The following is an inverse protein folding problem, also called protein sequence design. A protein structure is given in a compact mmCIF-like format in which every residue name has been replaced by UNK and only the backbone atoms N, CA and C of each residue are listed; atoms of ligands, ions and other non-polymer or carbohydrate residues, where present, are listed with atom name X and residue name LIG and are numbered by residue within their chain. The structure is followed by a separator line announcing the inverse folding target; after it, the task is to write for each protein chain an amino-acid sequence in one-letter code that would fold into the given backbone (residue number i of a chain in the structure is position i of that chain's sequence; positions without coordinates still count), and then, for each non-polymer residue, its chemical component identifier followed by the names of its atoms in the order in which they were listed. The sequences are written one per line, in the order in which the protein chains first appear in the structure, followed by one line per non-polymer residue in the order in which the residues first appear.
data_IF_335027201701
#
_entry.id   IF_335027201701
#
_cell.length_a   1.000
_cell.length_b   1.000
_cell.length_c   1.000
_cell.angle_alpha   90.00
_cell.angle_beta   90.00
_cell.angle_gamma   90.00
#
_symmetry.space_group_name_H-M   'P 1'
#
loop_
_entity.id
_entity.type
_entity.pdbx_description
1 polymer ?
#
# COMPACT_ATOMS: atom_id res chain seq x y z
N UNK A 1 14.30 30.61 -1.74
CA UNK A 1 13.52 30.07 -1.27
C UNK A 1 13.30 29.06 -0.11
N UNK A 2 13.78 29.23 1.24
CA UNK A 2 14.07 27.29 1.81
C UNK A 2 12.66 26.88 1.70
N UNK A 3 12.99 25.84 1.38
CA UNK A 3 12.12 24.33 1.44
C UNK A 3 10.58 24.80 2.11
N UNK A 4 9.51 25.17 2.11
CA UNK A 4 8.28 25.07 2.97
C UNK A 4 8.41 23.94 3.37
N UNK A 5 8.34 23.15 3.23
CA UNK A 5 8.14 21.68 4.27
C UNK A 5 9.13 20.85 4.33
N UNK A 6 9.60 19.98 5.16
CA UNK A 6 10.85 19.97 5.53
C UNK A 6 10.42 18.32 5.51
N UNK A 7 11.48 17.55 4.60
CA UNK A 7 12.05 16.08 4.35
C UNK A 7 12.46 15.45 5.16
N UNK A 8 11.86 14.14 5.75
CA UNK A 8 12.54 13.27 7.54
C UNK A 8 12.91 11.70 6.13
N UNK A 9 13.89 11.22 5.97
CA UNK A 9 14.16 10.42 5.30
C UNK A 9 14.32 9.00 6.17
N UNK A 10 13.59 8.32 6.28
CA UNK A 10 14.07 6.98 7.39
C UNK A 10 14.50 5.93 6.86
N UNK A 11 15.94 5.99 7.71
CA UNK A 11 16.70 4.83 7.07
C UNK A 11 16.46 3.49 7.87
N UNK A 12 15.64 2.67 7.38
CA UNK A 12 14.95 1.94 8.39
C UNK A 12 15.91 0.44 7.91
N UNK A 13 15.91 -0.20 9.21
CA UNK A 13 16.22 -1.59 8.67
C UNK A 13 15.70 -2.38 7.71
N UNK A 14 16.40 -3.20 6.58
CA UNK A 14 16.05 -4.34 5.93
C UNK A 14 15.61 -5.50 6.17
N UNK A 15 14.62 -6.11 5.55
CA UNK A 15 14.22 -7.70 5.63
C UNK A 15 15.70 -8.08 4.20
N UNK A 16 16.16 -9.08 4.22
CA UNK A 16 15.48 -10.40 5.13
C UNK A 16 16.16 -10.36 6.36
N UNK A 17 17.06 -8.90 6.69
CA UNK A 17 17.87 -9.34 7.86
C UNK A 17 16.77 -8.55 9.18
N UNK A 18 15.98 -7.97 9.01
CA UNK A 18 15.24 -7.85 9.73
C UNK A 18 14.04 -7.86 9.38
N UNK A 19 13.01 -8.34 9.31
CA UNK A 19 11.48 -9.00 9.01
C UNK A 19 10.90 -8.16 9.93
N UNK A 20 9.42 -8.21 9.67
CA UNK A 20 8.20 -7.67 10.60
C UNK A 20 8.32 -8.19 11.64
N UNK A 21 8.28 -6.89 12.62
CA UNK A 21 7.67 -5.68 12.37
C UNK A 21 8.88 -4.38 12.53
N UNK A 22 10.18 -5.50 12.68
CA UNK A 22 11.35 -4.44 12.95
C UNK A 22 11.68 -3.14 11.94
N UNK A 23 10.83 -2.87 10.46
CA UNK A 23 10.98 -1.81 9.34
C UNK A 23 10.40 -0.96 10.34
N UNK A 24 9.27 -1.46 10.18
CA UNK A 24 8.00 -0.80 10.68
C UNK A 24 8.14 0.15 11.83
N UNK A 25 8.60 -0.77 13.12
CA UNK A 25 8.67 -0.15 14.57
C UNK A 25 9.87 0.97 14.13
N UNK A 26 10.77 1.01 13.12
CA UNK A 26 12.19 1.96 13.01
C UNK A 26 10.98 3.33 12.79
N UNK A 27 10.09 2.97 11.74
CA UNK A 27 9.23 4.33 10.92
C UNK A 27 8.77 4.64 12.19
N UNK A 28 8.12 3.93 13.48
CA UNK A 28 7.21 4.37 13.72
C UNK A 28 8.05 5.58 14.76
N UNK A 29 8.89 4.69 15.51
CA UNK A 29 9.53 5.29 16.37
C UNK A 29 10.40 7.23 16.08
N UNK A 30 10.60 6.88 14.79
CA UNK A 30 11.00 8.32 14.33
C UNK A 30 9.77 9.05 13.97
N UNK A 31 8.95 8.71 13.70
CA UNK A 31 7.32 9.73 13.30
C UNK A 31 6.78 10.04 14.59
N UNK A 32 6.56 9.17 15.56
CA UNK A 32 6.80 9.60 17.38
C UNK A 32 7.22 10.62 17.79
N UNK A 33 9.01 10.44 17.66
CA UNK A 33 9.79 11.26 17.97
C UNK A 33 9.50 12.72 17.29
N UNK A 34 9.11 12.51 15.89
CA UNK A 34 8.58 14.20 15.11
C UNK A 34 7.82 14.60 15.28
N UNK A 35 6.69 13.72 15.73
CA UNK A 35 5.05 14.51 16.76
C UNK A 35 5.91 15.04 18.38
N UNK A 36 6.61 14.61 19.11
CA UNK A 36 6.83 15.01 19.87
C UNK A 36 7.71 15.95 20.37
N UNK A 37 8.74 16.30 19.46
CA UNK A 37 9.60 17.04 19.50
C UNK A 37 9.67 18.14 18.57
N UNK A 38 8.39 18.56 17.98
CA UNK A 38 8.07 19.36 16.74
C UNK A 38 8.44 20.55 17.08
N UNK A 39 8.12 21.06 18.14
CA UNK A 39 8.36 22.37 18.63
C UNK A 39 10.01 22.37 18.09
N UNK A 40 11.13 21.70 19.14
CA UNK A 40 12.37 21.78 19.15
C UNK A 40 12.61 21.79 17.27
N UNK A 41 12.21 21.25 17.12
CA UNK A 41 12.22 20.36 15.33
C UNK A 41 12.16 21.74 14.64
N UNK A 42 11.24 22.58 15.13
CA UNK A 42 10.14 24.07 14.10
C UNK A 42 9.54 23.06 13.23
N UNK A 43 8.61 22.48 13.49
CA UNK A 43 7.25 21.74 12.84
C UNK A 43 6.26 22.06 13.43
N UNK A 44 5.43 22.78 12.87
CA UNK A 44 3.96 22.62 13.20
C UNK A 44 3.18 20.94 13.35
N UNK A 45 3.10 21.08 14.64
CA UNK A 45 2.63 19.78 15.35
C UNK A 45 1.17 18.94 14.46
N UNK A 46 0.32 20.13 13.83
CA UNK A 46 -1.27 19.84 13.01
C UNK A 46 -0.59 19.68 11.64
N UNK A 47 0.86 19.62 11.09
CA UNK A 47 1.10 20.03 9.47
C UNK A 47 1.98 18.70 9.22
N UNK A 48 1.96 17.84 9.67
CA UNK A 48 3.05 16.75 9.93
C UNK A 48 2.45 15.75 9.01
N UNK A 49 2.92 15.24 7.88
CA UNK A 49 2.00 14.06 6.91
C UNK A 49 3.43 13.11 7.30
N UNK A 50 2.87 12.04 6.51
CA UNK A 50 3.12 10.28 6.35
C UNK A 50 3.37 10.42 5.14
N UNK A 51 4.20 9.29 4.05
CA UNK A 51 4.27 9.02 2.94
C UNK A 51 5.10 8.15 2.59
N UNK A 52 5.38 7.17 1.60
CA UNK A 52 5.96 6.22 1.14
C UNK A 52 5.39 5.71 -0.16
N UNK A 53 6.43 5.19 -1.33
CA UNK A 53 6.11 4.05 -2.55
C UNK A 53 6.50 2.94 -1.81
N UNK A 54 5.45 1.96 -2.34
CA UNK A 54 5.55 0.63 -2.39
C UNK A 54 5.18 0.36 -1.18
N UNK A 55 6.28 -0.66 -0.15
CA UNK A 55 6.16 -1.64 0.84
C UNK A 55 6.28 0.11 2.08
N UNK A 56 7.05 1.53 1.27
CA UNK A 56 6.98 2.66 2.14
C UNK A 56 5.72 3.13 2.11
N UNK A 57 4.67 2.50 1.68
CA UNK A 57 2.97 2.98 1.43
C UNK A 57 2.73 1.81 1.88
N UNK A 58 3.39 0.88 2.41
CA UNK A 58 2.38 0.03 3.51
C UNK A 58 2.76 0.75 4.69
N UNK A 59 4.23 0.68 4.66
CA UNK A 59 4.09 1.02 6.37
C UNK A 59 3.52 2.58 6.56
N UNK A 60 3.46 3.53 5.95
CA UNK A 60 2.70 4.62 6.05
C UNK A 60 1.10 4.75 5.85
N UNK A 61 0.88 3.89 5.82
CA UNK A 61 -0.82 3.34 6.28
C UNK A 61 -0.86 2.70 7.64
N UNK A 62 -0.09 1.66 7.61
CA UNK A 62 0.56 0.64 9.05
C UNK A 62 0.32 1.69 9.92
N UNK A 63 1.36 2.78 9.86
CA UNK A 63 1.93 3.90 10.99
C UNK A 63 0.02 4.98 10.72
N UNK A 64 -0.17 5.04 9.55
CA UNK A 64 -1.53 5.89 9.96
C UNK A 64 -2.50 5.20 10.67
N UNK A 65 -2.98 4.27 11.01
CA UNK A 65 -4.07 3.10 11.51
C UNK A 65 -3.46 3.29 13.42
N UNK A 66 -2.12 3.41 13.31
CA UNK A 66 -2.08 3.97 14.65
C UNK A 66 -1.62 5.43 15.19
N UNK A 67 -1.67 6.38 14.45
CA UNK A 67 -1.24 7.62 14.93
C UNK A 67 -2.41 8.55 14.25
N UNK A 68 -3.06 8.04 13.28
CA UNK A 68 -4.87 8.60 13.37
C UNK A 68 -4.85 10.30 12.63
N UNK A 69 -5.47 10.83 13.28
CA UNK A 69 -5.60 12.57 13.26
C UNK A 69 -4.19 12.93 13.80
N UNK A 70 -3.07 12.80 14.94
CA UNK A 70 -1.97 13.47 14.71
C UNK A 70 -1.42 13.65 13.96
N UNK A 71 -1.18 13.38 12.45
CA UNK A 71 -0.78 13.25 11.37
C UNK A 71 -2.22 14.22 10.53
N UNK A 72 -1.71 14.84 9.49
CA UNK A 72 -2.72 15.59 8.61
C UNK A 72 -2.67 14.99 7.11
N UNK A 73 -2.19 14.31 6.73
CA UNK A 73 -2.07 13.36 5.21
C UNK A 73 -1.17 11.96 5.08
N UNK A 74 -1.83 11.27 4.96
CA UNK A 74 -1.21 9.53 4.69
C UNK A 74 -0.78 10.05 2.92
N UNK A 75 0.46 9.92 2.49
CA UNK A 75 0.13 9.79 1.10
C UNK A 75 1.10 8.23 0.84
N UNK A 76 -0.01 7.75 0.03
CA UNK A 76 0.28 6.50 -0.53
C UNK A 76 0.37 5.91 -1.72
N UNK A 77 2.06 5.76 -2.25
CA UNK A 77 1.80 5.53 -3.50
C UNK A 77 2.31 4.27 -4.27
N UNK A 78 1.40 4.01 -4.79
CA UNK A 78 1.13 2.57 -5.60
C UNK A 78 1.59 1.03 -4.14
N UNK A 79 0.15 1.64 -3.28
CA UNK A 79 0.74 0.76 -1.94
C UNK A 79 1.00 -0.39 -2.04
N UNK A 80 1.76 -1.31 -1.40
CA UNK A 80 0.67 -2.76 -0.67
C UNK A 80 0.49 -2.39 0.88
N UNK A 81 -0.82 -3.09 0.77
CA UNK A 81 -2.02 -2.83 1.46
C UNK A 81 -2.57 -4.01 2.30
N UNK A 82 -2.68 -5.19 1.14
CA UNK A 82 -2.37 -6.84 1.67
C UNK A 82 -1.39 -7.94 1.46
N UNK A 83 -1.64 -9.00 1.97
CA UNK A 83 -0.49 -10.16 1.62
C UNK A 83 -1.49 -11.33 1.81
N UNK A 84 -3.08 -11.17 1.44
CA UNK A 84 -3.65 -12.62 1.90
C UNK A 84 -4.19 -13.15 0.53
N UNK A 85 -4.24 -12.07 -0.17
CA UNK A 85 -5.15 -12.32 -1.92
C UNK A 85 -3.96 -11.47 -2.86
N UNK A 86 -3.46 -12.89 -3.63
CA UNK A 86 -2.47 -12.69 -4.76
C UNK A 86 -3.25 -13.07 -5.75
N UNK A 87 -4.56 -13.15 -5.98
CA UNK A 87 -5.70 -13.39 -6.97
C UNK A 87 -5.84 -12.23 -7.62
N UNK A 88 -5.75 -11.14 -7.25
CA UNK A 88 -6.66 -9.80 -8.19
C UNK A 88 -6.35 -9.96 -8.97
N UNK A 89 -7.40 -8.89 -9.48
CA UNK A 89 -7.46 -8.89 -11.20
C UNK A 89 -5.91 -7.29 -11.56
N UNK A 90 -5.46 -6.77 -11.03
CA UNK A 90 -4.13 -6.28 -11.52
C UNK A 90 -2.77 -7.54 -11.44
N UNK A 91 -2.76 -8.61 -10.12
CA UNK A 91 -1.55 -8.99 -9.96
C UNK A 91 -1.90 -10.16 -11.17
N UNK A 92 -3.01 -10.39 -11.77
CA UNK A 92 -3.28 -11.81 -12.75
C UNK A 92 -2.82 -10.36 -14.24
N UNK A 93 -3.28 -9.62 -14.21
CA UNK A 93 -3.51 -8.74 -15.98
C UNK A 93 -1.94 -8.26 -15.98
N UNK A 94 -1.24 -7.74 -14.67
CA UNK A 94 0.38 -7.50 -14.81
C UNK A 94 1.57 -8.28 -14.83
N UNK A 95 1.40 -9.87 -14.65
CA UNK A 95 1.95 -10.52 -14.32
C UNK A 95 3.62 -10.89 -15.42
N UNK A 96 3.18 -10.16 -16.71
CA UNK A 96 3.81 -10.28 -17.77
C UNK A 96 4.16 -9.02 -18.33
N UNK A 97 4.27 -7.96 -17.69
CA UNK A 97 4.28 -6.43 -17.86
C UNK A 97 5.93 -5.80 -18.10
N UNK A 98 6.40 -5.61 -18.87
CA UNK A 98 7.73 -4.85 -18.54
C UNK A 98 8.89 -4.88 -17.86
N UNK A 99 8.58 -4.53 -16.34
CA UNK A 99 10.13 -4.45 -15.81
C UNK A 99 10.13 -5.76 -15.03
N UNK A 100 11.52 -6.18 -15.33
CA UNK A 100 12.30 -7.41 -14.58
C UNK A 100 12.34 -7.42 -13.17
N UNK A 101 12.38 -6.09 -12.35
CA UNK A 101 11.90 -5.67 -11.18
C UNK A 101 10.76 -6.36 -10.14
N UNK A 102 9.55 -6.45 -11.77
CA UNK A 102 8.10 -6.39 -10.51
C UNK A 102 7.46 -7.93 -11.60
N UNK A 103 8.45 -8.45 -11.73
CA UNK A 103 7.33 -10.09 -11.98
C UNK A 103 7.01 -10.69 -11.19
N UNK A 104 5.97 -11.39 -10.65
CA UNK A 104 5.00 -11.77 -9.28
C UNK A 104 6.08 -12.33 -8.42
N UNK A 105 6.74 -13.47 -9.53
CA UNK A 105 7.70 -14.41 -8.28
C UNK A 105 9.11 -13.37 -7.46
N UNK A 106 9.57 -12.03 -8.30
CA UNK A 106 10.24 -11.36 -7.45
C UNK A 106 9.73 -10.74 -6.27
N UNK A 107 8.29 -10.64 -6.70
CA UNK A 107 7.61 -9.37 -5.55
C UNK A 107 7.42 -10.41 -4.14
N UNK A 108 7.10 -12.15 -4.74
CA UNK A 108 6.35 -12.74 -3.72
C UNK A 108 7.69 -13.10 -2.89
N UNK A 109 9.45 -13.29 -3.35
CA UNK A 109 10.10 -13.56 -2.62
C UNK A 109 10.86 -12.55 -1.64
N UNK A 110 10.48 -11.03 -2.19
CA UNK A 110 10.13 -10.24 -1.00
C UNK A 110 9.37 -10.31 -0.27
N UNK A 111 7.71 -10.38 0.12
CA UNK A 111 7.14 -10.36 0.78
C UNK A 111 7.45 -12.13 1.76
N UNK A 112 8.20 -12.85 1.33
CA UNK A 112 8.29 -14.18 1.86
C UNK A 112 10.20 -13.48 2.93
N UNK A 113 10.52 -12.69 2.36
CA UNK A 113 11.54 -11.96 3.25
C UNK A 113 11.23 -11.43 4.33
N UNK A 114 10.36 -11.00 3.89
CA UNK A 114 9.44 -9.80 5.02
C UNK A 114 8.67 -10.15 6.19
N UNK A 115 7.87 -11.13 5.04
CA UNK A 115 7.26 -12.13 6.41
C UNK A 115 8.43 -13.16 6.89
N UNK A 116 9.13 -13.50 6.75
CA UNK A 116 10.27 -14.38 7.85
C UNK A 116 10.47 -16.00 6.85
N UNK A 117 9.91 -16.20 6.49
CA UNK A 117 9.73 -18.01 5.86
C UNK A 117 9.88 -18.19 5.14
N UNK A 118 10.57 -19.20 4.70
CA UNK A 118 10.84 -20.42 3.80
C UNK A 118 10.66 -19.79 2.33
N UNK A 119 11.46 -19.45 1.49
CA UNK A 119 11.22 -19.58 -0.03
C UNK A 119 10.73 -20.75 -0.57
N UNK A 120 10.71 -22.12 0.07
CA UNK A 120 9.96 -23.10 -0.45
C UNK A 120 8.71 -22.69 -0.85
N UNK A 121 7.83 -21.95 -0.25
CA UNK A 121 6.62 -21.45 -0.02
C UNK A 121 6.53 -20.58 -1.14
N UNK A 122 7.41 -19.96 -1.80
CA UNK A 122 7.37 -19.56 -3.08
C UNK A 122 6.01 -19.88 -3.91
N UNK A 123 5.72 -20.97 -4.72
CA UNK A 123 4.88 -21.26 -5.39
C UNK A 123 3.37 -20.93 -4.55
N UNK A 124 3.63 -21.67 -3.46
CA UNK A 124 1.97 -21.35 -2.60
C UNK A 124 1.43 -19.66 -3.01
N UNK A 125 2.47 -18.85 -2.73
CA UNK A 125 1.74 -17.93 -3.16
C UNK A 125 1.50 -16.90 -3.88
N UNK A 126 2.37 -17.60 -4.96
CA UNK A 126 2.00 -17.25 -6.68
C UNK A 126 0.69 -18.15 -6.95
N UNK A 127 0.26 -19.09 -6.62
CA UNK A 127 -0.62 -19.44 -6.71
C UNK A 127 -1.85 -19.16 -5.49
N UNK A 128 -1.91 -18.32 -4.68
CA UNK A 128 -2.81 -17.76 -3.78
C UNK A 128 -3.15 -18.90 -3.06
N UNK A 129 -2.62 -19.96 -3.03
CA UNK A 129 -2.51 -21.54 -1.67
C UNK A 129 -2.31 -21.15 -0.74
N UNK A 130 -1.41 -19.96 0.05
CA UNK A 130 -1.18 -19.42 1.37
C UNK A 130 -1.64 -19.30 2.53
N UNK A 131 -3.25 -19.02 1.95
CA UNK A 131 -4.61 -18.48 2.58
C UNK A 131 -5.25 -20.16 2.89
N UNK A 132 -5.75 -20.25 4.11
CA UNK A 132 -6.39 -21.55 4.20
C UNK A 132 -7.59 -21.47 3.32
N UNK A 133 -8.90 -22.57 3.22
CA UNK A 133 -9.66 -22.24 1.87
C UNK A 133 -10.92 -21.71 3.15
N UNK A 134 -11.23 -21.67 4.64
CA UNK A 134 -12.03 -21.22 5.58
C UNK A 134 -11.68 -19.61 5.73
N UNK A 135 -10.70 -19.50 5.55
CA UNK A 135 -10.28 -17.72 5.57
C UNK A 135 -10.27 -17.02 4.39
N UNK A 136 -10.48 -17.70 3.30
CA UNK A 136 -10.56 -17.10 1.62
C UNK A 136 -11.97 -17.17 1.78
N UNK A 137 -13.07 -17.62 2.14
CA UNK A 137 -14.43 -17.94 2.15
C UNK A 137 -15.18 -16.93 3.02
N UNK A 138 -14.38 -16.61 4.18
CA UNK A 138 -14.78 -15.28 5.03
C UNK A 138 -14.55 -14.07 4.22
N UNK A 139 -12.86 -13.64 4.33
CA UNK A 139 -12.52 -12.64 4.00
C UNK A 139 -12.02 -11.94 2.62
N UNK A 140 -12.57 -13.48 1.55
CA UNK A 140 -12.57 -12.74 -0.03
C UNK A 140 -13.98 -13.00 -0.07
N UNK A 141 -15.22 -12.52 0.64
CA UNK A 141 -16.49 -11.82 0.14
C UNK A 141 -16.94 -10.83 0.88
N UNK A 142 -16.13 -10.42 1.96
CA UNK A 142 -16.60 -9.16 2.99
C UNK A 142 -15.50 -8.34 3.00
N UNK A 143 -14.28 -8.67 3.48
CA UNK A 143 -13.44 -7.38 3.21
C UNK A 143 -12.22 -7.23 2.33
N UNK A 144 -11.83 -8.14 1.11
CA UNK A 144 -11.00 -8.72 -0.17
C UNK A 144 -11.81 -9.05 -1.45
N UNK A 145 -13.34 -8.41 -1.46
CA UNK A 145 -14.18 -8.78 -2.42
C UNK A 145 -14.03 -7.40 -3.44
N UNK A 146 -13.62 -8.17 -4.73
CA UNK A 146 -13.07 -7.25 -5.56
C UNK A 146 -14.99 -6.68 -6.36
N UNK A 147 -15.83 -7.57 -6.47
CA UNK A 147 -16.95 -7.23 -6.90
C UNK A 147 -17.40 -6.28 -6.12
N UNK A 148 -16.96 -6.08 -4.89
CA UNK A 148 -17.78 -4.96 -4.13
C UNK A 148 -16.66 -3.83 -3.83
N UNK A 149 -15.36 -4.11 -3.73
CA UNK A 149 -14.48 -3.20 -3.64
C UNK A 149 -13.47 -2.30 -4.96
N UNK A 150 -13.68 -3.09 -6.35
CA UNK A 150 -13.01 -3.05 -7.13
C UNK A 150 -13.95 -2.43 -8.20
N UNK A 151 -13.95 -1.22 -8.39
CA UNK A 151 -14.75 -0.50 -9.72
C UNK A 151 -14.37 -0.99 -10.93
N UNK A 152 -14.84 -1.91 -12.12
CA UNK A 152 -14.65 -2.45 -13.27
C UNK A 152 -14.20 -1.74 -13.84
N UNK A 153 -14.44 -0.34 -14.42
CA UNK A 153 -13.46 0.35 -14.83
C UNK A 153 -12.02 0.80 -14.90
N UNK A 154 -11.41 0.07 -13.88
CA UNK A 154 -10.17 -0.38 -13.13
C UNK A 154 -9.67 -1.72 -13.98
N UNK A 155 -10.26 -2.57 -14.34
CA UNK A 155 -9.66 -3.72 -14.78
C UNK A 155 -9.93 -3.60 -16.25
N UNK A 156 -8.80 -4.02 -17.00
CA UNK A 156 -8.55 -4.12 -18.63
C UNK A 156 -9.21 -4.77 -19.23
N UNK A 157 -8.79 -6.72 -18.75
CA UNK A 157 -9.19 -7.62 -18.86
C UNK A 157 -10.61 -7.24 -19.27
N UNK A 158 -11.29 -7.68 -20.48
CA UNK A 158 -12.39 -8.34 -20.58
C UNK A 158 -13.00 -9.34 -19.35
N UNK A 159 -12.35 -10.15 -19.55
CA UNK A 159 -12.56 -12.04 -19.10
C UNK A 159 -12.92 -11.34 -17.96
N UNK A 160 -11.80 -10.58 -16.95
CA UNK A 160 -11.39 -10.72 -15.66
C UNK A 160 -13.10 -9.48 -15.00
N UNK A 161 -13.46 -8.72 -16.21
CA UNK A 161 -14.66 -7.72 -15.73
C UNK A 161 -15.47 -8.49 -16.21
N UNK A 162 -15.93 -9.17 -16.13
CA UNK A 162 -17.45 -10.10 -17.05
C UNK A 162 -17.16 -11.30 -15.17
N UNK A 163 -16.37 -11.84 -15.16
CA UNK A 163 -16.16 -12.94 -14.48
C UNK A 163 -14.90 -12.86 -13.44
N UNK A 164 -15.11 -11.81 -12.52
CA UNK A 164 -14.17 -11.97 -11.17
C UNK A 164 -14.11 -13.41 -10.52
N UNK A 165 -13.73 -14.27 -10.62
CA UNK A 165 -13.14 -15.33 -9.65
C UNK A 165 -12.36 -15.32 -8.68
N UNK A 166 -13.22 -15.45 -7.45
CA UNK A 166 -12.64 -15.15 -6.02
C UNK A 166 -11.63 -16.26 -5.45
N UNK A 167 -11.77 -17.75 -6.52
CA UNK A 167 -11.38 -18.86 -5.64
C UNK A 167 -10.62 -19.12 -4.58
N UNK A 168 -11.94 -19.28 -3.99
CA UNK A 168 -12.25 -19.96 -2.16
C UNK A 168 -11.86 -21.29 -1.99
N UNK A 169 -12.00 -22.03 -2.96
CA UNK A 169 -12.33 -23.66 -2.87
C UNK A 169 -11.07 -24.48 -2.32
N UNK A 170 -9.89 -23.83 -2.18
CA UNK A 170 -8.71 -24.25 -1.86
C UNK A 170 -7.63 -23.48 -0.87
N UNK A 171 -6.58 -24.48 -0.23
CA UNK A 171 -5.65 -23.38 0.74
C UNK A 171 -4.75 -24.53 1.46
N UNK A 172 -3.85 -23.67 1.81
CA UNK A 172 -2.43 -24.25 2.76
C UNK A 172 -2.78 -23.98 4.10
N UNK A 173 -3.39 -24.84 4.84
CA UNK A 173 -4.06 -24.80 6.05
C UNK A 173 -2.43 -25.16 6.86
N UNK A 174 -1.10 -25.79 6.92
CA UNK A 174 -0.62 -25.75 7.56
C UNK A 174 0.62 -24.24 7.54
N UNK A 175 0.69 -24.24 6.30
CA UNK A 175 1.68 -22.52 5.77
C UNK A 175 0.05 -21.19 6.58
N UNK A 176 -1.11 -21.86 6.48
CA UNK A 176 -1.82 -20.72 6.86
C UNK A 176 -1.81 -20.41 7.83
N UNK A 177 -1.68 -21.96 9.29
CA UNK A 177 -0.96 -21.40 10.56
C UNK A 177 -0.10 -20.65 11.42
N UNK A 178 1.16 -21.09 10.31
CA UNK A 178 2.32 -20.37 9.89
C UNK A 178 2.09 -18.91 10.19
N UNK A 179 1.56 -18.28 9.97
CA UNK A 179 1.64 -17.21 8.72
C UNK A 179 0.42 -15.89 9.03
N UNK A 180 -0.49 -16.75 9.39
CA UNK A 180 -2.18 -15.75 10.10
C UNK A 180 -2.02 -14.85 10.89
N UNK A 181 -1.10 -15.06 11.82
CA UNK A 181 -1.32 -13.76 12.79
C UNK A 181 -0.29 -12.69 12.02
N UNK A 182 0.28 -12.46 11.01
CA UNK A 182 1.13 -11.90 10.77
C UNK A 182 0.66 -11.29 9.51
N UNK A 183 -0.50 -12.01 8.52
CA UNK A 183 -0.96 -11.66 7.12
C UNK A 183 -2.13 -10.89 7.34
N UNK A 184 -2.77 -11.03 8.77
CA UNK A 184 -3.78 -10.67 9.39
C UNK A 184 -3.93 -9.50 10.13
N UNK A 185 -3.03 -9.36 10.53
CA UNK A 185 -2.32 -8.32 11.28
C UNK A 185 -2.68 -6.68 10.68
N UNK A 186 -3.59 -5.86 10.55
CA UNK A 186 -3.40 -4.54 10.09
C UNK A 186 -2.35 -3.49 9.92
N UNK A 187 -1.69 -3.94 11.19
CA UNK A 187 -0.31 -3.09 10.81
C UNK A 187 0.83 -3.64 9.76
N UNK A 188 0.46 -5.17 9.36
CA UNK A 188 0.99 -5.54 8.37
C UNK A 188 0.26 -5.33 6.76
N UNK A 189 -1.08 -5.47 7.29
CA UNK A 189 -1.77 -5.55 5.25
C UNK A 189 -2.99 -4.88 6.16
N UNK A 190 -2.88 -3.37 6.19
CA UNK A 190 -3.77 -1.88 6.39
C UNK A 190 -5.23 -2.24 5.52
N UNK A 191 -5.39 -3.19 4.45
CA UNK A 191 -6.36 -3.27 3.95
C UNK A 191 -7.30 -4.18 4.65
N UNK A 192 -6.98 -4.71 5.21
CA UNK A 192 -8.09 -6.01 6.44
C UNK A 192 -8.11 -5.19 7.48
N UNK A 193 -7.56 -3.98 7.75
CA UNK A 193 -7.95 -2.87 9.47
C UNK A 193 -9.68 -3.00 9.40
N UNK A 194 -10.63 -3.41 9.95
CA UNK A 194 -11.74 -3.54 10.41
C UNK A 194 -12.27 -1.73 10.40
N UNK A 195 -13.39 -1.43 10.43
CA UNK A 195 -14.12 0.08 9.93
C UNK A 195 -13.63 1.13 10.51
N UNK A 196 -13.92 0.36 12.34
CA UNK A 196 -13.06 1.45 13.48
C UNK A 196 -11.86 1.89 12.99
N UNK A 197 -10.75 0.87 12.30
CA UNK A 197 -9.51 1.05 12.49
C UNK A 197 -9.24 1.90 11.45
N UNK A 198 -10.33 2.46 10.54
CA UNK A 198 -10.24 3.35 9.02
C UNK A 198 -10.98 4.15 9.59
N UNK A 199 -11.89 4.47 10.28
CA UNK A 199 -12.53 5.79 11.25
C UNK A 199 -10.76 6.86 11.86
N UNK A 200 -11.46 7.92 11.77
CA UNK A 200 -10.03 8.61 12.17
C UNK A 200 -9.12 8.61 11.34
N UNK A 201 -8.65 8.29 10.31
CA UNK A 201 -7.41 8.20 9.37
C UNK A 201 -7.14 9.76 8.97
N UNK A 202 -5.83 9.94 8.79
CA UNK A 202 -5.88 11.19 8.33
C UNK A 202 -6.35 11.55 6.74
N UNK A 203 -6.14 12.40 6.41
CA UNK A 203 -7.10 12.78 4.80
C UNK A 203 -6.15 11.76 3.85
N UNK A 204 -6.54 11.28 3.37
CA UNK A 204 -5.68 9.83 2.57
C UNK A 204 -5.22 10.40 0.98
N UNK A 205 -4.13 10.51 0.18
CA UNK A 205 -4.11 10.54 -1.06
C UNK A 205 -3.54 9.15 -1.88
N UNK A 206 -3.90 8.83 -2.53
CA UNK A 206 -3.67 7.43 -2.69
C UNK A 206 -3.15 7.33 -4.49
N UNK A 207 -1.90 6.86 -5.00
CA UNK A 207 -1.27 7.01 -6.43
C UNK A 207 -1.22 5.38 -6.73
N UNK A 208 -2.41 5.52 -7.58
CA UNK A 208 -2.31 3.70 -8.47
C UNK A 208 -1.82 3.90 -9.65
N UNK A 209 -1.32 2.63 -10.02
CA UNK A 209 -0.19 2.75 -11.74
C UNK A 209 -1.74 1.64 -12.19
N UNK A 210 -1.77 2.27 -13.32
CA UNK A 210 -2.24 0.96 -14.72
C UNK A 210 -1.39 -0.43 -14.26
N UNK A 211 -0.04 -0.38 -14.84
CA UNK A 211 0.36 -1.37 -15.37
C UNK A 211 1.11 -1.71 -13.74
N UNK A 212 0.50 -2.25 -13.10
CA UNK A 212 1.18 -2.60 -11.39
C UNK A 212 0.19 -3.80 -11.08
N UNK A 213 0.94 -4.49 -9.96
CA UNK A 213 0.46 -5.94 -9.74
C UNK A 213 -0.21 -5.67 -8.11
N UNK A 214 -0.08 -4.55 -7.71
CA UNK A 214 -1.05 -4.20 -6.57
C UNK A 214 -1.84 -2.64 -6.68
N UNK A 215 -2.00 -2.44 -8.07
CA UNK A 215 -2.73 -1.80 -8.12
C UNK A 215 -4.19 -1.46 -7.77
N UNK A 216 -4.69 -3.07 -7.11
CA UNK A 216 -6.39 -3.17 -6.81
C UNK A 216 -6.00 -2.83 -5.37
N UNK A 217 -5.21 -3.12 -4.67
CA UNK A 217 -4.88 -2.96 -3.54
C UNK A 217 -5.51 -1.28 -3.03
N UNK A 218 -4.35 -0.20 -3.34
CA UNK A 218 -5.12 0.68 -3.25
C UNK A 218 -6.36 1.38 -4.06
N UNK A 219 -7.25 1.12 -4.72
CA UNK A 219 -8.43 0.76 -4.81
C UNK A 219 -9.57 0.63 -4.23
N UNK A 220 -9.23 -0.69 -3.63
CA UNK A 220 -10.21 -0.78 -2.99
C UNK A 220 -9.88 -0.61 -1.39
N UNK A 221 -8.79 0.17 -1.03
CA UNK A 221 -8.92 0.82 0.20
C UNK A 221 -8.97 1.75 -0.08
N UNK A 222 -9.07 2.31 -1.24
CA UNK A 222 -9.81 3.71 -1.22
C UNK A 222 -11.06 3.94 -1.28
N UNK A 223 -11.97 2.63 -1.75
CA UNK A 223 -13.06 2.41 -1.51
C UNK A 223 -14.00 2.32 -0.23
N UNK A 224 -13.25 1.30 0.65
CA UNK A 224 -13.61 1.08 1.52
C UNK A 224 -12.94 2.43 2.63
N UNK A 225 -12.27 3.25 2.74
CA UNK A 225 -12.35 4.32 3.07
C UNK A 225 -13.11 5.50 2.72
N UNK A 226 -13.40 5.46 1.64
CA UNK A 226 -14.84 6.34 1.42
C UNK A 226 -16.29 5.85 1.91
N UNK A 227 -16.32 4.73 2.28
CA UNK A 227 -17.73 3.89 2.93
C UNK A 227 -18.08 4.02 3.96
N UNK A 228 -16.70 4.54 4.43
CA UNK A 228 -16.62 5.49 6.22
C UNK A 228 -16.44 6.59 6.65
N UNK A 229 -16.80 7.15 5.13
CA UNK A 229 -16.58 8.61 5.49
C UNK A 229 -15.54 9.22 5.47
N UNK A 230 -14.11 8.59 5.33
CA UNK A 230 -13.17 9.28 5.28
C UNK A 230 -12.44 10.27 4.09
N UNK A 231 -12.22 11.21 4.29
CA UNK A 231 -11.13 12.71 2.70
C UNK A 231 -10.34 11.44 2.56
N UNK A 232 -10.62 10.87 1.19
CA UNK A 232 -9.35 10.05 0.40
C UNK A 232 -9.43 10.72 -1.38
N UNK A 233 -8.80 10.81 -1.89
CA UNK A 233 -8.16 11.32 -3.34
C UNK A 233 -7.35 10.25 -3.59
N UNK A 234 -8.07 9.63 -4.37
CA UNK A 234 -7.33 8.36 -5.62
C UNK A 234 -7.19 9.11 -6.61
N UNK A 235 -5.94 8.86 -7.27
CA UNK A 235 -5.16 9.26 -8.52
C UNK A 235 -4.59 8.17 -9.23
N UNK A 236 -5.79 7.63 -10.16
CA UNK A 236 -5.18 6.31 -10.80
C UNK A 236 -4.29 7.00 -12.21
N UNK A 237 -3.33 6.78 -12.47
CA UNK A 237 -2.82 6.66 -13.99
C UNK A 237 -2.33 5.50 -14.58
N UNK A 238 -3.41 5.63 -15.79
CA UNK A 238 -3.44 4.54 -16.28
C UNK A 238 -2.22 3.73 -17.25
N UNK A 239 -1.13 4.66 -17.51
CA UNK A 239 -0.21 4.42 -18.45
C UNK A 239 1.09 4.26 -17.61
N UNK A 240 1.11 4.38 -16.24
CA UNK A 240 1.68 3.72 -15.27
C UNK A 240 2.02 2.46 -15.43
N UNK A 241 3.33 2.56 -14.59
CA UNK A 241 4.15 1.21 -14.07
C UNK A 241 4.60 1.10 -12.54
N UNK A 242 4.63 0.44 -11.81
CA UNK A 242 5.05 0.04 -10.36
C UNK A 242 6.58 1.35 -10.12
N UNK A 243 6.50 2.54 -9.26
CA UNK A 243 7.24 3.15 -9.11
C UNK A 243 7.81 4.41 -10.28
N UNK A 244 6.40 4.44 -11.44
CA UNK A 244 7.08 5.40 -12.44
C UNK A 244 7.32 6.76 -11.59
N UNK A 245 6.95 7.14 -10.69
CA UNK A 245 7.75 8.72 -9.95
C UNK A 245 8.87 9.00 -9.78
N UNK A 246 9.87 7.95 -9.96
CA UNK A 246 11.61 8.15 -9.78
C UNK A 246 11.87 8.60 -11.19
N UNK A 247 11.07 8.94 -12.18
CA UNK A 247 11.48 9.17 -13.62
C UNK A 247 11.15 10.27 -13.74
N UNK A 248 11.18 11.52 -13.00
CA UNK A 248 10.97 12.96 -13.27
C UNK A 248 11.60 13.21 -14.05
N UNK A 249 13.09 13.07 -13.73
CA UNK A 249 13.66 13.68 -15.20
C UNK A 249 15.33 12.78 -15.07
N UNK A 250 16.24 13.48 -15.99
CA UNK A 250 16.91 12.43 -16.25
C UNK A 250 16.62 11.76 -17.23
N UNK A 251 17.70 10.90 -18.06
CA UNK A 251 17.83 10.12 -19.43
C UNK A 251 16.81 9.59 -19.56
N UNK A 252 15.86 9.04 -19.03
CA UNK A 252 14.80 8.22 -18.76
C UNK A 252 13.15 9.19 -18.02
N UNK A 253 13.80 10.51 -18.13
CA UNK A 253 12.73 11.12 -17.88
C UNK A 253 10.70 10.75 -18.98
N UNK A 254 9.97 10.50 -17.85
CA UNK A 254 8.84 10.33 -18.33
C UNK A 254 7.93 11.18 -17.61
N UNK A 255 6.98 11.57 -18.94
CA UNK A 255 6.17 12.88 -18.57
C UNK A 255 4.92 12.33 -17.37
N UNK A 256 4.66 11.00 -17.37
CA UNK A 256 3.90 10.64 -16.21
C UNK A 256 4.34 10.41 -14.86
N UNK A 257 5.74 10.38 -14.68
CA UNK A 257 6.81 10.76 -13.64
C UNK A 257 6.47 12.15 -13.38
N UNK A 258 6.48 13.03 -13.82
CA UNK A 258 6.56 14.42 -14.22
C UNK A 258 5.26 14.79 -13.11
N UNK A 259 4.15 14.31 -13.46
CA UNK A 259 2.54 14.67 -13.55
C UNK A 259 2.41 14.02 -12.13
N UNK A 260 3.01 13.00 -11.72
CA UNK A 260 3.08 12.43 -10.40
C UNK A 260 3.68 13.44 -9.57
N UNK A 261 4.88 13.34 -9.82
CA UNK A 261 5.12 14.42 -8.59
C UNK A 261 4.69 15.80 -8.87
N UNK A 262 4.33 16.82 -10.01
CA UNK A 262 3.57 17.90 -9.73
C UNK A 262 2.23 17.78 -9.26
N UNK A 263 1.60 16.71 -8.61
CA UNK A 263 0.08 15.98 -8.18
C UNK A 263 0.39 15.72 -6.92
N UNK A 264 1.50 15.46 -6.62
CA UNK A 264 1.99 15.27 -4.73
C UNK A 264 2.42 16.54 -4.27
N UNK A 265 3.38 17.52 -4.76
CA UNK A 265 4.01 18.64 -4.62
C UNK A 265 2.56 19.35 -3.91
N UNK A 266 1.52 19.79 -5.64
CA UNK A 266 0.23 20.52 -5.10
C UNK A 266 -0.20 19.80 -3.80
N UNK A 267 -0.72 18.48 -3.33
CA UNK A 267 -1.31 17.99 -2.59
C UNK A 267 -0.63 18.25 -1.25
N UNK A 268 0.50 17.79 -1.21
CA UNK A 268 1.33 18.83 -0.04
C UNK A 268 1.21 19.86 0.36
N UNK A 269 1.57 21.10 -0.44
CA UNK A 269 1.19 22.49 -0.23
C UNK A 269 -0.04 22.65 0.17
N UNK A 270 -0.52 22.07 -0.35
CA UNK A 270 -2.50 22.59 -0.18
C UNK A 270 -2.70 22.49 1.11
N UNK A 271 -2.07 21.02 1.92
CA UNK A 271 -2.45 20.36 2.85
C UNK A 271 -1.46 21.15 3.95
N UNK A 272 -0.52 20.93 3.98
CA UNK A 272 0.54 21.64 4.96
C UNK A 272 1.47 23.23 4.96
N UNK A 273 1.09 23.91 4.25
CA UNK A 273 1.04 25.15 3.89
C UNK A 273 -0.12 25.63 4.82
N UNK A 274 0.79 26.92 5.56
CA UNK A 274 -0.33 27.73 6.55
C UNK A 274 -1.44 28.97 5.23
N UNK A 275 -2.30 29.08 5.51
CA UNK A 275 -3.06 30.04 5.11
C UNK A 275 -2.24 31.69 5.42
N UNK A 276 -1.66 31.88 4.66
CA UNK A 276 -1.05 33.63 5.38
C UNK A 276 -2.33 34.42 5.82
#
# INVERSE_FOLDING_TARGET
MRASILFIFISYRLSPQHPFPVPLHDCLDVVEYVIENSATLNIHPQKIAIGGDSAGGNMAAAISLRLKKKLALQLLIVPVLQLANWNTSSFIENANYLSQSANNKNYILLVLNYLNIDHKYEHDFLNNNHTSQAFKQFYFTEILDQNLWLPKRYIRSELLRENIDLQTEFGNEELFSLIESRITDPMMSPLLADDDMLEDLPMTYIVTSGFDIVRDDGIMFSERLKQVGQKVILKHYEEAFHTSLIFPHGPLKLEVGVRIVQDIVKVLRNTLRSSL
#
